data_IF_683613563406
#
_entry.id   IF_683613563406
#
_cell.length_a   1.000
_cell.length_b   1.000
_cell.length_c   1.000
_cell.angle_alpha   90.00
_cell.angle_beta   90.00
_cell.angle_gamma   90.00
#
_symmetry.space_group_name_H-M   'P 1'
#
loop_
_entity.id
_entity.type
_entity.pdbx_description
1 polymer ?
#
# COMPACT_ATOMS: atom_id res chain seq x y z
N UNK A 1 -2.04 59.97 -29.84
CA UNK A 1 -2.23 59.93 -28.66
C UNK A 1 -3.65 58.81 -28.23
N UNK A 2 -3.71 57.70 -28.57
CA UNK A 2 -4.92 56.68 -28.57
C UNK A 2 -4.18 55.42 -27.29
N UNK A 3 -4.62 55.47 -26.25
CA UNK A 3 -4.27 55.01 -25.02
C UNK A 3 -4.87 53.23 -25.51
N UNK A 4 -3.43 51.85 -25.75
CA UNK A 4 -4.10 50.73 -25.38
C UNK A 4 -3.87 50.41 -24.29
N UNK A 5 -4.93 50.11 -23.07
CA UNK A 5 -4.82 49.15 -21.85
C UNK A 5 -4.60 47.93 -22.05
N UNK A 6 -3.60 47.50 -22.18
CA UNK A 6 -3.49 45.67 -21.86
C UNK A 6 -3.81 45.61 -20.65
N UNK A 7 -4.91 44.79 -20.48
CA UNK A 7 -5.43 43.99 -19.27
C UNK A 7 -4.28 43.29 -18.77
N UNK A 8 -3.20 43.25 -18.10
CA UNK A 8 -2.56 42.40 -17.59
C UNK A 8 -3.38 42.16 -16.40
N UNK A 9 -3.96 40.83 -16.78
CA UNK A 9 -4.10 39.86 -15.89
C UNK A 9 -3.01 38.59 -15.12
N UNK A 10 -2.33 39.41 -14.31
CA UNK A 10 -1.02 38.91 -13.81
C UNK A 10 -1.55 38.10 -12.46
N UNK A 11 -1.72 36.66 -12.53
CA UNK A 11 -2.59 36.04 -11.11
C UNK A 11 -1.09 35.73 -10.33
N UNK A 12 -1.64 37.14 -9.18
CA UNK A 12 -1.00 37.41 -7.60
C UNK A 12 -0.67 36.54 -7.22
N UNK A 13 0.19 35.42 -7.41
CA UNK A 13 0.22 34.73 -6.06
C UNK A 13 0.11 34.80 -4.76
N UNK A 14 -0.43 34.31 -3.81
CA UNK A 14 -0.72 34.63 -2.49
C UNK A 14 -0.58 33.89 -2.00
N UNK A 15 0.56 32.92 -1.16
CA UNK A 15 1.74 32.40 -0.37
C UNK A 15 0.70 32.26 1.15
N UNK A 16 -0.57 32.84 1.48
CA UNK A 16 -1.64 32.82 2.17
C UNK A 16 -2.48 31.43 1.57
N UNK A 17 -2.78 31.37 0.40
CA UNK A 17 -4.13 30.31 -0.30
C UNK A 17 -2.91 29.03 -0.33
N UNK A 18 -1.92 28.85 -0.54
CA UNK A 18 -0.94 27.67 -0.09
C UNK A 18 -0.64 27.11 1.08
N UNK A 19 -0.62 28.06 1.85
CA UNK A 19 -0.45 27.79 3.27
C UNK A 19 -2.14 27.46 3.73
N UNK A 20 -2.97 27.60 3.55
CA UNK A 20 -4.41 27.36 3.71
C UNK A 20 -4.74 26.01 2.73
N UNK A 21 -4.24 26.01 1.78
CA UNK A 21 -4.48 24.53 0.99
C UNK A 21 -3.74 23.39 1.89
N UNK A 22 -2.48 23.53 2.15
CA UNK A 22 -1.47 22.22 2.82
C UNK A 22 -2.64 22.11 4.29
N UNK A 23 -2.68 23.29 5.17
CA UNK A 23 -3.40 23.19 6.15
C UNK A 23 -4.80 22.14 6.12
N UNK A 24 -5.66 22.64 4.94
CA UNK A 24 -7.01 22.11 4.57
C UNK A 24 -6.78 20.20 4.38
N UNK A 25 -5.76 19.88 3.59
CA UNK A 25 -5.20 18.53 3.35
C UNK A 25 -4.70 17.80 4.61
N UNK A 26 -3.39 18.29 5.30
CA UNK A 26 -3.72 17.50 6.65
C UNK A 26 -4.26 17.85 7.30
N UNK A 27 -5.21 18.37 7.62
CA UNK A 27 -6.59 18.43 8.27
C UNK A 27 -7.49 17.37 7.97
N UNK A 28 -7.98 17.30 6.50
CA UNK A 28 -8.10 16.19 6.36
C UNK A 28 -7.69 14.61 6.98
N UNK A 29 -6.40 14.35 6.40
CA UNK A 29 -6.21 13.29 6.92
C UNK A 29 -6.26 12.78 8.33
N UNK A 30 -5.86 13.71 9.19
CA UNK A 30 -5.93 13.29 10.61
C UNK A 30 -7.28 13.28 10.90
N UNK A 31 -8.32 13.56 10.62
CA UNK A 31 -9.39 13.57 11.04
C UNK A 31 -9.93 12.44 10.85
N UNK A 32 -9.41 11.99 9.01
CA UNK A 32 -9.69 10.21 8.88
C UNK A 32 -9.09 9.28 9.80
N UNK A 33 -7.69 9.52 10.37
CA UNK A 33 -7.35 8.91 11.34
C UNK A 33 -7.65 8.78 12.33
N UNK A 34 -8.21 9.82 12.92
CA UNK A 34 -8.69 10.27 14.49
C UNK A 34 -10.70 9.14 14.43
N UNK A 35 -11.10 9.57 13.12
CA UNK A 35 -12.56 8.93 12.99
C UNK A 35 -12.26 7.55 12.92
N UNK A 36 -11.72 6.99 11.87
CA UNK A 36 -11.30 5.77 12.42
C UNK A 36 -10.86 4.84 13.47
N UNK A 37 -9.90 5.37 14.32
CA UNK A 37 -9.35 5.29 15.87
C UNK A 37 -11.05 5.62 16.68
N UNK A 38 -11.67 6.28 16.85
CA UNK A 38 -13.06 6.42 17.71
C UNK A 38 -13.60 5.10 17.31
N UNK A 39 -13.55 4.83 16.14
CA UNK A 39 -14.81 3.72 15.60
C UNK A 39 -14.11 2.44 15.95
N UNK A 40 -12.98 2.45 16.28
CA UNK A 40 -11.86 0.91 16.49
C UNK A 40 -11.83 0.29 15.42
N UNK A 41 -11.50 1.03 14.02
CA UNK A 41 -10.98 0.28 13.15
C UNK A 41 -9.60 0.60 12.84
N UNK A 42 -8.35 1.12 13.92
CA UNK A 42 -7.21 0.88 13.83
C UNK A 42 -6.82 -0.55 14.37
N UNK A 43 -7.86 -1.14 15.30
CA UNK A 43 -7.19 -2.36 15.59
C UNK A 43 -7.52 -3.64 15.18
N UNK A 44 -6.41 -4.27 14.40
CA UNK A 44 -6.45 -5.57 13.39
C UNK A 44 -6.65 -6.43 14.51
N UNK A 45 -7.80 -7.09 14.27
CA UNK A 45 -8.02 -8.28 15.64
C UNK A 45 -7.20 -8.86 15.53
N UNK A 46 -6.63 -9.08 16.96
CA UNK A 46 -5.17 -9.99 17.37
C UNK A 46 -5.35 -11.18 16.89
N UNK A 47 -3.91 -11.20 16.01
CA UNK A 47 -3.96 -12.58 15.36
C UNK A 47 -3.93 -13.76 16.90
N UNK A 48 -5.25 -14.46 17.08
CA UNK A 48 -5.05 -15.48 17.69
C UNK A 48 -4.08 -16.60 16.52
N UNK A 49 -2.80 -16.92 16.96
CA UNK A 49 -2.14 -17.96 16.72
C UNK A 49 -2.96 -19.23 16.42
N UNK A 50 -3.78 -19.56 15.37
CA UNK A 50 -4.37 -20.71 15.29
C UNK A 50 -3.52 -22.26 15.54
N UNK A 51 -3.71 -22.46 16.57
CA UNK A 51 -2.79 -23.91 16.15
C UNK A 51 -3.79 -24.67 15.70
N UNK A 52 -3.19 -25.44 14.38
CA UNK A 52 -3.66 -26.37 13.76
C UNK A 52 -4.17 -27.39 14.46
N UNK A 53 -3.37 -27.53 16.70
CA UNK A 53 -3.82 -28.73 16.65
C UNK A 53 -4.86 -28.70 18.28
N UNK A 54 -5.49 -29.62 18.18
CA UNK A 54 -6.61 -29.57 19.28
C UNK A 54 -5.67 -29.37 20.79
N UNK A 55 -6.64 -28.93 21.25
CA UNK A 55 -6.05 -28.63 22.83
C UNK A 55 -5.75 -30.15 23.68
N UNK A 56 -6.42 -31.44 23.14
CA UNK A 56 -6.04 -32.33 23.88
C UNK A 56 -4.64 -32.60 23.07
N UNK A 57 -4.33 -33.08 21.61
CA UNK A 57 -3.24 -33.01 20.95
C UNK A 57 -1.98 -32.03 21.47
N UNK A 58 -2.00 -30.72 21.86
CA UNK A 58 -1.30 -29.72 22.68
C UNK A 58 -0.86 -30.70 23.53
N UNK A 59 -2.12 -30.87 25.05
CA UNK A 59 -1.92 -31.67 26.17
C UNK A 59 -0.98 -33.28 26.00
N UNK A 60 -0.96 -33.71 25.05
CA UNK A 60 -0.49 -35.03 24.78
C UNK A 60 1.65 -34.54 24.37
N UNK A 61 1.77 -33.34 23.62
CA UNK A 61 3.01 -32.69 23.26
C UNK A 61 3.78 -32.45 24.40
N UNK A 62 2.88 -31.85 25.35
CA UNK A 62 3.20 -31.53 26.55
C UNK A 62 3.96 -32.72 27.69
N UNK A 63 2.91 -33.41 27.45
CA UNK A 63 3.19 -34.80 28.54
C UNK A 63 4.54 -35.73 27.84
N UNK A 64 4.68 -35.55 26.87
CA UNK A 64 5.71 -36.00 25.81
C UNK A 64 7.17 -35.48 26.32
N UNK A 65 6.92 -34.32 26.33
CA UNK A 65 8.06 -33.22 26.23
C UNK A 65 8.95 -33.52 27.97
N UNK A 66 7.62 -33.69 29.07
CA UNK A 66 7.74 -33.60 30.56
C UNK A 66 8.13 -35.09 30.91
N UNK A 67 7.89 -36.29 29.65
CA UNK A 67 8.35 -37.13 29.97
C UNK A 67 9.67 -37.54 29.53
N UNK A 68 9.85 -36.79 28.46
CA UNK A 68 12.02 -36.35 27.77
C UNK A 68 12.61 -35.51 28.77
N UNK A 69 12.42 -34.75 29.50
CA UNK A 69 13.01 -34.17 30.55
C UNK A 69 13.25 -34.90 31.38
N UNK A 70 12.37 -35.53 32.22
CA UNK A 70 12.89 -37.28 33.04
C UNK A 70 13.41 -37.78 32.69
N UNK A 71 13.48 -38.45 31.65
CA UNK A 71 14.31 -39.53 30.82
C UNK A 71 15.82 -38.81 30.97
N UNK A 72 15.83 -37.10 30.36
CA UNK A 72 17.39 -36.81 30.71
C UNK A 72 17.89 -36.60 31.32
N UNK A 73 17.00 -36.73 33.13
CA UNK A 73 17.58 -37.17 34.25
C UNK A 73 18.00 -37.99 34.94
N UNK A 74 17.75 -39.36 34.32
CA UNK A 74 17.87 -40.37 34.58
C UNK A 74 16.67 -40.95 35.47
N UNK A 75 15.99 -40.09 35.59
CA UNK A 75 14.46 -40.30 36.42
C UNK A 75 13.22 -40.90 35.78
N UNK A 76 13.09 -41.66 34.52
CA UNK A 76 12.58 -42.77 34.23
C UNK A 76 12.76 -43.51 32.93
N UNK A 77 12.33 -44.71 32.25
CA UNK A 77 12.75 -45.81 31.92
C UNK A 77 12.29 -45.33 30.23
N UNK A 78 13.61 -45.79 29.39
CA UNK A 78 13.20 -45.22 27.97
C UNK A 78 11.94 -45.64 27.27
N UNK A 79 11.28 -46.84 27.71
CA UNK A 79 10.07 -47.55 27.13
C UNK A 79 9.02 -46.44 27.32
N UNK A 80 9.22 -45.76 28.67
CA UNK A 80 7.91 -44.39 28.69
C UNK A 80 8.10 -43.53 28.23
N UNK A 81 9.06 -42.84 27.37
CA UNK A 81 9.50 -41.96 26.27
C UNK A 81 8.90 -42.78 25.29
N UNK A 82 9.14 -43.57 24.72
CA UNK A 82 8.68 -44.54 23.42
C UNK A 82 6.79 -44.56 23.53
N UNK A 83 6.11 -44.38 24.44
CA UNK A 83 4.85 -44.85 24.47
C UNK A 83 4.63 -43.22 24.73
N UNK A 84 5.09 -42.65 24.94
CA UNK A 84 4.81 -41.23 24.56
C UNK A 84 4.92 -40.70 23.73
N UNK A 85 5.53 -41.22 22.57
CA UNK A 85 5.89 -40.42 21.37
C UNK A 85 4.60 -40.85 20.57
N UNK A 86 4.39 -42.24 20.68
CA UNK A 86 3.38 -42.90 19.29
C UNK A 86 1.93 -42.17 19.76
N UNK A 87 1.20 -41.83 20.77
CA UNK A 87 0.22 -40.93 21.05
C UNK A 87 0.28 -39.89 20.31
N UNK A 88 0.52 -38.85 20.66
CA UNK A 88 0.75 -37.43 20.18
C UNK A 88 1.28 -37.77 18.66
N UNK A 89 1.82 -38.47 18.17
CA UNK A 89 1.91 -38.65 16.52
C UNK A 89 1.15 -38.61 16.01
N UNK A 90 -0.10 -40.17 16.31
CA UNK A 90 -1.37 -40.20 16.06
C UNK A 90 -2.11 -39.06 16.10
N UNK A 91 -2.30 -38.39 17.31
CA UNK A 91 -3.30 -37.19 16.91
C UNK A 91 -3.00 -36.05 16.33
N UNK A 92 -1.07 -35.75 16.60
CA UNK A 92 -0.54 -35.04 15.14
C UNK A 92 -1.50 -35.28 13.74
N UNK A 93 -1.61 -36.47 13.07
CA UNK A 93 -1.99 -37.24 12.57
C UNK A 93 -3.43 -37.05 11.63
N UNK A 94 -4.10 -37.25 12.88
CA UNK A 94 -5.29 -36.87 12.89
C UNK A 94 -5.61 -35.27 12.66
N UNK A 95 -5.59 -34.69 13.48
CA UNK A 95 -5.87 -33.20 13.67
C UNK A 95 -4.93 -32.58 12.07
N UNK A 96 -4.35 -32.91 11.49
CA UNK A 96 -3.73 -32.50 10.22
C UNK A 96 -4.46 -33.19 9.26
N UNK A 97 -4.79 -34.19 9.21
CA UNK A 97 -6.40 -34.46 8.28
C UNK A 97 -7.75 -33.97 8.37
N UNK A 98 -7.63 -34.12 9.86
CA UNK A 98 -9.09 -33.47 9.84
C UNK A 98 -8.97 -31.55 9.42
N UNK A 99 -8.29 -30.68 9.67
CA UNK A 99 -7.73 -29.90 9.49
C UNK A 99 -7.87 -29.41 7.69
N UNK A 100 -7.15 -30.43 7.11
CA UNK A 100 -6.95 -30.56 5.86
C UNK A 100 -8.13 -30.68 4.94
N UNK A 101 -9.14 -31.74 5.46
CA UNK A 101 -10.72 -31.80 5.34
C UNK A 101 -11.46 -30.35 5.37
N UNK A 102 -11.33 -29.55 6.30
CA UNK A 102 -12.09 -28.40 6.48
C UNK A 102 -11.46 -27.78 5.82
N UNK A 103 -10.36 -27.56 5.26
CA UNK A 103 -9.80 -26.69 4.33
C UNK A 103 -9.90 -26.75 2.79
N UNK A 104 -10.13 -27.93 2.49
CA UNK A 104 -10.95 -28.25 1.15
C UNK A 104 -12.50 -27.75 0.99
N UNK A 105 -12.83 -28.27 2.30
CA UNK A 105 -14.54 -27.96 2.24
C UNK A 105 -14.79 -26.50 2.20
N UNK A 106 -13.65 -25.59 2.75
CA UNK A 106 -14.11 -24.55 2.76
C UNK A 106 -14.03 -23.65 1.70
N UNK A 107 -12.47 -24.20 0.83
CA UNK A 107 -12.57 -23.89 -0.37
C UNK A 107 -13.96 -23.87 -1.60
N UNK A 108 -13.97 -25.17 -1.48
CA UNK A 108 -15.31 -25.85 -2.23
C UNK A 108 -16.51 -24.53 -2.25
N UNK A 109 -16.61 -24.30 -1.12
CA UNK A 109 -17.45 -23.18 -0.71
C UNK A 109 -17.32 -21.99 -1.14
N UNK A 110 -16.00 -21.44 -0.70
CA UNK A 110 -15.35 -20.41 -1.76
C UNK A 110 -15.06 -20.19 -3.68
N UNK A 111 -15.25 -21.52 -3.78
CA UNK A 111 -15.09 -21.55 -5.21
C UNK A 111 -16.82 -21.15 -5.95
N UNK A 112 -17.87 -21.87 -4.93
CA UNK A 112 -18.66 -21.79 -5.20
C UNK A 112 -19.62 -20.72 -5.30
N UNK A 113 -19.23 -19.42 -4.08
CA UNK A 113 -19.30 -18.13 -3.72
C UNK A 113 -18.29 -16.86 -4.38
N UNK A 114 -17.62 -17.39 -5.58
CA UNK A 114 -17.07 -16.10 -6.42
C UNK A 114 -15.77 -15.53 -5.67
N UNK A 115 -15.72 -15.90 -4.44
CA UNK A 115 -14.80 -15.74 -3.49
C UNK A 115 -13.34 -15.73 -4.30
N UNK A 116 -12.58 -15.65 -5.67
CA UNK A 116 -11.68 -15.45 -6.46
C UNK A 116 -10.39 -15.24 -5.72
N UNK A 117 -10.62 -14.04 -4.66
CA UNK A 117 -9.45 -13.61 -4.04
C UNK A 117 -8.85 -14.71 -2.69
N UNK A 118 -10.04 -15.13 -1.94
CA UNK A 118 -9.64 -16.27 -1.22
C UNK A 118 -9.13 -17.76 -1.49
N UNK A 119 -9.52 -17.74 -2.82
CA UNK A 119 -9.25 -19.05 -3.53
C UNK A 119 -8.10 -19.22 -3.72
N UNK A 120 -7.18 -18.04 -4.15
CA UNK A 120 -5.79 -17.97 -5.03
C UNK A 120 -5.08 -17.46 -3.68
N UNK A 121 -5.33 -17.11 -2.28
CA UNK A 121 -4.28 -16.94 -1.27
C UNK A 121 -4.15 -18.47 -0.40
N UNK A 122 -5.14 -19.29 -0.96
CA UNK A 122 -5.10 -20.80 -0.84
C UNK A 122 -4.22 -21.53 -1.36
N UNK A 123 -4.24 -21.42 -2.91
CA UNK A 123 -3.37 -22.05 -3.70
C UNK A 123 -1.65 -21.78 -3.62
N UNK A 124 -1.76 -19.99 -3.38
CA UNK A 124 -0.51 -19.48 -2.89
C UNK A 124 0.19 -20.25 -1.23
N UNK A 125 -0.31 -20.61 -0.88
CA UNK A 125 0.10 -21.08 0.09
C UNK A 125 0.57 -22.78 0.32
N UNK A 126 -0.41 -23.36 -0.67
CA UNK A 126 -0.10 -24.93 -0.99
C UNK A 126 1.11 -24.60 -1.57
N UNK A 127 1.74 -23.94 -2.93
CA UNK A 127 2.59 -24.51 -3.95
C UNK A 127 4.03 -24.21 -3.38
N UNK A 128 4.26 -23.72 -2.37
CA UNK A 128 5.62 -23.13 -1.89
C UNK A 128 6.19 -21.93 -2.56
N UNK A 129 5.64 -21.31 -3.28
CA UNK A 129 5.62 -19.81 -4.13
C UNK A 129 5.06 -18.88 -3.29
N UNK A 130 5.18 -19.03 -2.13
CA UNK A 130 5.64 -17.74 -1.61
C UNK A 130 6.70 -17.32 -2.17
N UNK A 131 6.90 -15.90 -2.82
CA UNK A 131 7.88 -15.30 -3.32
C UNK A 131 9.07 -15.39 -2.25
N UNK A 132 10.31 -16.13 -2.84
CA UNK A 132 11.30 -16.12 -1.79
C UNK A 132 11.65 -14.60 -2.21
N UNK A 133 11.02 -13.73 -1.07
CA UNK A 133 11.10 -12.26 -0.83
C UNK A 133 12.62 -12.38 -1.01
N UNK A 134 13.08 -12.39 -1.83
CA UNK A 134 14.85 -11.26 -1.85
C UNK A 134 14.38 -10.00 -2.41
N UNK A 135 12.97 -9.34 -1.52
CA UNK A 135 12.88 -8.25 -1.67
C UNK A 135 13.90 -6.97 -0.78
N UNK A 136 15.02 -7.84 0.02
CA UNK A 136 15.98 -7.16 0.56
C UNK A 136 17.35 -8.06 0.10
N UNK A 137 17.17 -8.48 -0.94
CA UNK A 137 18.66 -8.71 -1.54
C UNK A 137 19.89 -7.50 -1.62
N UNK A 138 20.90 -8.73 -1.64
CA UNK A 138 22.65 -7.37 -1.62
C UNK A 138 22.08 -7.12 -2.81
N UNK A 139 22.52 -5.43 -3.04
CA UNK A 139 23.38 -4.51 -3.81
C UNK A 139 23.92 -3.41 -4.50
N UNK A 140 24.36 -3.84 -5.63
CA UNK A 140 25.43 -2.95 -6.24
C UNK A 140 24.96 -1.53 -5.81
N UNK A 141 26.28 -0.79 -5.53
CA UNK A 141 26.85 0.73 -5.42
C UNK A 141 26.90 1.16 -6.96
N UNK A 142 27.31 2.24 -7.30
CA UNK A 142 27.56 2.94 -8.30
C UNK A 142 29.00 2.52 -9.21
N UNK A 143 30.23 1.77 -8.20
CA UNK A 143 31.09 0.77 -8.55
C UNK A 143 31.25 -0.30 -8.62
N UNK A 144 30.13 -0.70 -8.61
CA UNK A 144 29.50 -2.18 -8.58
C UNK A 144 30.44 -2.90 -7.14
N UNK A 145 30.47 -2.49 -6.54
CA UNK A 145 30.77 -3.36 -4.92
C UNK A 145 28.93 -3.64 -4.39
N UNK A 146 29.51 -4.80 -3.81
CA UNK A 146 28.06 -5.51 -3.36
C UNK A 146 27.89 -5.08 -2.06
N UNK A 147 26.52 -4.28 -1.53
CA UNK A 147 26.47 -3.67 -0.75
C UNK A 147 24.99 -4.85 0.54
N UNK A 148 25.37 -4.72 1.65
CA UNK A 148 24.49 -5.94 2.06
C UNK A 148 23.67 -5.38 3.49
N UNK A 149 24.07 -3.82 3.68
CA UNK A 149 23.65 -3.01 4.93
C UNK A 149 22.41 -1.96 4.32
N UNK A 150 21.63 -2.47 5.25
CA UNK A 150 20.11 -1.69 5.13
C UNK A 150 20.55 0.56 4.75
N UNK A 151 21.56 0.41 5.71
CA UNK A 151 21.19 1.92 5.65
C UNK A 151 21.82 2.21 4.73
N UNK A 152 22.51 1.72 3.83
CA UNK A 152 23.59 1.95 2.70
C UNK A 152 22.60 1.14 1.47
N UNK A 153 21.85 0.65 1.73
CA UNK A 153 21.11 -0.25 0.74
C UNK A 153 20.00 1.07 0.58
N UNK A 154 19.35 1.63 1.55
CA UNK A 154 18.42 2.84 1.19
C UNK A 154 19.13 3.59 0.53
N UNK A 155 20.41 3.97 0.85
CA UNK A 155 21.05 5.37 0.25
C UNK A 155 21.07 5.29 -1.23
N UNK A 156 21.45 3.64 -1.55
CA UNK A 156 21.69 3.34 -3.29
C UNK A 156 20.22 3.49 -3.75
N UNK A 157 19.17 3.07 -3.60
CA UNK A 157 17.44 3.38 -3.84
C UNK A 157 17.60 4.65 -3.57
N UNK A 158 17.52 5.50 -2.95
CA UNK A 158 17.45 7.03 -3.07
C UNK A 158 17.60 7.77 -4.23
N UNK A 159 18.98 7.43 -4.24
CA UNK A 159 20.12 7.75 -5.05
C UNK A 159 19.60 7.70 -6.46
N UNK A 160 19.59 6.33 -6.77
CA UNK A 160 18.69 5.64 -7.91
C UNK A 160 17.69 6.16 -8.52
N UNK A 161 16.80 6.19 -7.71
CA UNK A 161 15.10 7.06 -7.68
C UNK A 161 15.66 8.30 -8.00
N UNK A 162 16.27 8.80 -7.39
CA UNK A 162 16.71 10.31 -7.01
C UNK A 162 17.00 10.75 -8.41
N UNK A 163 17.78 10.19 -8.67
CA UNK A 163 18.61 10.65 -10.34
C UNK A 163 17.98 10.19 -11.41
N UNK A 164 16.95 9.73 -11.25
CA UNK A 164 15.87 9.29 -12.33
C UNK A 164 14.68 10.12 -12.29
N UNK A 165 14.32 10.61 -11.39
CA UNK A 165 12.84 11.39 -11.25
C UNK A 165 14.00 13.24 -11.30
N UNK A 166 15.04 13.55 -11.47
CA UNK A 166 15.57 14.31 -11.53
C UNK A 166 15.24 14.99 -13.05
N UNK A 167 14.96 16.45 -13.23
CA UNK A 167 15.31 16.99 -14.50
C UNK A 167 16.71 17.53 -14.22
N UNK A 168 17.35 16.51 -15.40
CA UNK A 168 19.08 17.09 -15.88
C UNK A 168 19.07 18.28 -16.63
N UNK A 169 18.10 17.85 -17.08
CA UNK A 169 17.90 19.01 -18.35
C UNK A 169 17.46 20.08 -18.61
N UNK A 170 16.38 20.51 -17.47
CA UNK A 170 15.70 21.90 -16.39
C UNK A 170 14.74 21.85 -17.63
N UNK A 171 14.41 21.02 -18.90
CA UNK A 171 13.05 21.13 -19.47
C UNK A 171 12.05 21.42 -18.69
N UNK A 172 11.73 20.17 -17.74
CA UNK A 172 10.17 19.59 -17.13
C UNK A 172 9.32 21.23 -16.88
N UNK A 173 9.83 22.50 -16.47
CA UNK A 173 9.89 23.72 -16.38
C UNK A 173 9.99 24.77 -16.94
N UNK A 174 10.36 24.63 -17.86
CA UNK A 174 11.02 25.82 -19.09
C UNK A 174 9.55 26.36 -19.86
N UNK A 175 9.26 27.23 -19.43
CA UNK A 175 7.50 27.73 -20.46
C UNK A 175 8.33 27.93 -22.18
N UNK A 176 9.44 28.81 -21.68
CA UNK A 176 9.97 29.00 -23.40
C UNK A 176 10.42 28.17 -24.20
N UNK A 177 10.64 26.77 -23.79
CA UNK A 177 10.69 25.82 -24.29
C UNK A 177 9.50 25.05 -24.57
N UNK A 178 8.92 25.32 -23.91
CA UNK A 178 7.09 24.26 -24.08
C UNK A 178 6.61 25.51 -25.46
N UNK A 179 6.69 26.56 -24.87
CA UNK A 179 6.17 27.79 -26.08
C UNK A 179 6.67 27.68 -27.37
N UNK A 180 7.53 27.31 -27.73
CA UNK A 180 8.44 27.04 -28.64
C UNK A 180 8.02 25.36 -29.56
N UNK A 181 7.94 24.65 -29.02
CA UNK A 181 7.36 23.37 -29.42
C UNK A 181 5.68 22.86 -29.25
N UNK A 182 4.90 24.12 -28.49
CA UNK A 182 3.58 23.60 -28.94
C UNK A 182 2.89 24.65 -29.89
N UNK A 183 2.02 24.06 -30.57
CA UNK A 183 2.03 24.50 -31.97
C UNK A 183 0.86 25.62 -32.01
N UNK A 184 1.00 26.83 -32.09
CA UNK A 184 -0.33 28.57 -31.93
C UNK A 184 -1.29 28.08 -32.40
N UNK A 185 -1.43 27.21 -33.11
CA UNK A 185 -3.23 26.99 -34.31
C UNK A 185 -3.29 25.75 -33.41
N UNK A 186 -3.29 25.58 -32.48
CA UNK A 186 -4.06 24.21 -31.59
C UNK A 186 -5.24 25.31 -31.03
N UNK A 187 -6.59 24.61 -30.74
CA UNK A 187 -7.89 24.43 -30.76
C UNK A 187 -7.72 25.31 -29.31
N UNK A 188 -8.28 26.16 -28.74
CA UNK A 188 -8.23 26.11 -27.26
C UNK A 188 -9.73 25.83 -26.66
N UNK A 189 -9.22 25.38 -25.89
CA UNK A 189 -10.14 24.14 -25.16
C UNK A 189 -11.01 25.01 -23.72
N UNK A 190 -11.83 25.85 -24.30
CA UNK A 190 -12.61 26.67 -23.01
C UNK A 190 -13.24 25.78 -21.94
N UNK A 191 -13.05 24.65 -22.50
CA UNK A 191 -13.70 23.84 -20.52
C UNK A 191 -12.84 23.83 -19.59
N UNK A 192 -11.82 23.31 -20.14
CA UNK A 192 -10.61 23.66 -19.29
C UNK A 192 -10.67 24.76 -17.94
N UNK A 193 -11.23 25.78 -18.58
CA UNK A 193 -11.09 27.12 -17.88
C UNK A 193 -12.78 26.86 -16.49
N UNK A 194 -13.13 25.77 -16.63
CA UNK A 194 -14.64 25.57 -15.85
C UNK A 194 -14.14 24.70 -14.55
N UNK A 195 -14.80 25.53 -13.62
CA UNK A 195 -14.86 24.49 -12.28
C UNK A 195 -15.18 23.47 -12.17
N UNK A 196 -14.23 22.57 -11.63
CA UNK A 196 -14.38 20.89 -11.63
C UNK A 196 -15.68 20.69 -10.99
N UNK A 197 -16.58 20.20 -11.66
CA UNK A 197 -17.64 19.43 -11.35
C UNK A 197 -17.31 18.49 -10.30
N UNK A 198 -18.71 18.21 -9.30
CA UNK A 198 -18.54 16.92 -8.38
C UNK A 198 -19.17 16.14 -8.90
N UNK A 199 -19.69 15.67 -10.22
CA UNK A 199 -19.95 14.30 -11.20
C UNK A 199 -18.61 13.90 -11.67
N UNK A 200 -17.58 15.35 -12.39
CA UNK A 200 -16.22 14.46 -12.09
C UNK A 200 -15.19 13.71 -11.22
N UNK A 201 -15.13 14.83 -10.05
CA UNK A 201 -14.91 14.46 -9.23
C UNK A 201 -15.35 12.91 -8.30
N UNK A 202 -16.35 12.58 -8.35
CA UNK A 202 -17.12 11.41 -8.00
C UNK A 202 -16.92 9.92 -9.11
N UNK A 203 -16.95 10.37 -10.54
CA UNK A 203 -16.29 10.07 -11.67
C UNK A 203 -15.44 9.43 -11.38
N UNK A 204 -14.35 10.48 -11.36
CA UNK A 204 -12.72 9.56 -11.28
C UNK A 204 -12.42 9.05 -9.66
N UNK A 205 -13.04 9.55 -8.53
CA UNK A 205 -13.30 8.55 -7.36
C UNK A 205 -13.96 7.39 -7.97
N UNK A 206 -14.32 6.75 -8.62
CA UNK A 206 -14.90 5.50 -8.94
C UNK A 206 -13.79 4.46 -9.55
N UNK A 207 -13.24 5.48 -10.39
CA UNK A 207 -12.50 4.72 -11.82
C UNK A 207 -10.76 4.43 -10.37
N UNK A 208 -10.17 4.58 -9.14
CA UNK A 208 -9.38 4.45 -8.45
C UNK A 208 -9.95 2.91 -8.10
N UNK A 209 -8.87 1.98 -8.30
CA UNK A 209 -8.78 0.46 -8.05
C UNK A 209 -8.85 0.59 -6.43
N UNK A 210 -10.06 -0.39 -6.16
CA UNK A 210 -9.74 -0.94 -4.69
C UNK A 210 -8.91 -1.83 -4.56
N UNK A 211 -8.10 -2.36 -3.03
CA UNK A 211 -7.30 -2.86 -2.60
C UNK A 211 -6.06 -2.68 -3.07
N UNK A 212 -5.61 -1.53 -3.60
CA UNK A 212 -4.44 -0.80 -4.11
C UNK A 212 -3.48 -0.64 -2.54
N UNK A 213 -2.51 -0.89 -2.77
CA UNK A 213 -1.95 -0.13 -1.69
C UNK A 213 -1.91 1.35 -0.84
N UNK A 214 -1.88 1.62 -0.07
CA UNK A 214 -2.04 3.43 0.43
C UNK A 214 -0.77 4.12 0.16
N UNK A 215 -1.00 5.44 0.01
CA UNK A 215 -0.45 6.58 -0.39
C UNK A 215 0.91 6.51 1.05
N UNK A 216 1.28 7.54 1.04
CA UNK A 216 2.39 7.46 2.27
C UNK A 216 1.55 7.80 3.31
N UNK A 217 0.54 8.43 3.41
CA UNK A 217 -0.21 8.43 4.60
C UNK A 217 -1.32 7.62 5.32
N UNK A 218 -1.15 5.94 4.62
CA UNK A 218 -1.80 4.97 5.01
C UNK A 218 -3.65 5.07 4.67
N UNK A 219 -3.82 6.05 4.04
CA UNK A 219 -5.22 6.09 3.64
C UNK A 219 -6.08 5.36 2.76
N UNK A 220 -6.41 4.49 2.30
CA UNK A 220 -7.09 3.55 1.41
C UNK A 220 -7.85 4.40 0.60
N UNK A 221 -8.08 3.94 -1.14
CA UNK A 221 -8.74 4.62 -1.73
C UNK A 221 -10.36 4.66 -1.46
N UNK A 222 -10.83 3.39 -0.79
CA UNK A 222 -11.79 2.80 -0.34
C UNK A 222 -12.25 4.14 0.71
N UNK A 223 -11.94 4.70 1.33
CA UNK A 223 -12.21 5.84 2.36
C UNK A 223 -12.40 6.91 1.47
N UNK A 224 -11.96 7.28 0.20
CA UNK A 224 -12.58 8.63 -0.55
C UNK A 224 -13.87 8.65 -1.40
N UNK A 225 -13.72 7.02 -1.56
CA UNK A 225 -14.83 6.43 -2.39
C UNK A 225 -16.55 6.57 -1.77
N UNK A 226 -16.27 6.50 -0.32
CA UNK A 226 -17.87 7.14 0.60
C UNK A 226 -18.42 8.15 0.37
N UNK A 227 -17.97 9.23 -0.47
CA UNK A 227 -18.69 10.44 -0.75
C UNK A 227 -19.62 10.09 -2.38
N UNK A 228 -19.45 8.94 -2.80
CA UNK A 228 -19.62 8.83 -4.09
C UNK A 228 -21.19 8.74 -4.31
N UNK A 229 -21.71 7.90 -3.32
CA UNK A 229 -23.30 8.05 -3.22
C UNK A 229 -24.13 9.02 -3.04
N UNK A 230 -23.47 10.67 -2.76
CA UNK A 230 -23.98 12.03 -2.92
C UNK A 230 -23.69 12.35 -3.95
N UNK A 231 -25.57 12.90 -4.73
CA UNK A 231 -25.73 13.53 -6.02
C UNK A 231 -24.46 15.12 -6.09
N UNK A 232 -24.78 15.95 -4.79
CA UNK A 232 -24.00 16.76 -4.49
C UNK A 232 -22.89 16.56 -3.30
N UNK A 233 -22.32 17.55 -3.10
CA UNK A 233 -21.46 16.99 -2.05
C UNK A 233 -22.09 18.43 -0.37
N UNK A 234 -22.21 17.39 0.13
CA UNK A 234 -23.24 17.29 1.13
C UNK A 234 -22.35 17.47 2.64
N UNK A 235 -22.18 16.16 2.49
CA UNK A 235 -21.30 15.75 3.92
C UNK A 235 -20.12 16.40 4.24
N UNK A 236 -19.65 16.74 5.15
CA UNK A 236 -18.35 17.53 5.55
C UNK A 236 -17.06 16.84 4.42
N UNK A 237 -17.36 15.36 4.51
CA UNK A 237 -16.08 15.00 3.64
C UNK A 237 -16.24 15.77 2.31
N UNK A 238 -16.97 15.67 1.74
CA UNK A 238 -17.85 15.46 0.09
C UNK A 238 -17.04 16.85 0.04
N UNK A 239 -17.74 17.55 0.89
CA UNK A 239 -17.26 19.55 0.90
C UNK A 239 -15.89 19.58 0.98
N UNK A 240 -15.11 19.13 1.62
CA UNK A 240 -13.86 19.60 1.94
C UNK A 240 -12.83 18.60 0.98
N UNK A 241 -12.98 17.30 -0.15
CA UNK A 241 -12.64 17.07 -1.22
C UNK A 241 -12.71 17.97 -2.34
N UNK A 242 -13.88 18.67 -2.15
CA UNK A 242 -14.54 19.57 -3.22
C UNK A 242 -13.89 20.87 -3.55
N UNK A 243 -13.81 21.14 -2.02
CA UNK A 243 -12.84 22.72 -1.89
C UNK A 243 -11.34 22.15 -2.08
N UNK A 244 -11.03 21.29 -1.55
CA UNK A 244 -9.49 20.77 -1.71
C UNK A 244 -9.08 21.42 -3.45
N UNK A 245 -10.12 20.10 -4.05
CA UNK A 245 -9.53 20.02 -5.54
C UNK A 245 -9.78 20.96 -6.65
N UNK A 246 -10.86 21.81 -6.17
CA UNK A 246 -10.68 22.98 -7.18
C UNK A 246 -10.02 24.12 -6.81
N UNK A 247 -9.53 23.93 -5.53
CA UNK A 247 -8.30 25.14 -5.36
C UNK A 247 -6.60 24.51 -5.97
N UNK A 248 -6.99 23.31 -5.94
CA UNK A 248 -5.92 22.71 -6.62
C UNK A 248 -5.46 23.05 -8.36
N UNK A 249 -7.40 23.01 -8.61
CA UNK A 249 -7.19 22.78 -9.70
C UNK A 249 -7.09 25.05 -10.15
N UNK A 250 -8.05 25.80 -9.52
CA UNK A 250 -7.98 27.36 -9.76
C UNK A 250 -6.27 27.71 -9.45
N UNK A 251 -5.63 27.30 -8.66
CA UNK A 251 -4.36 27.63 -8.38
C UNK A 251 -3.34 27.19 -9.42
N UNK A 252 -3.29 26.13 -9.68
CA UNK A 252 -2.33 25.46 -10.09
C UNK A 252 -1.18 24.70 -8.80
N UNK A 253 -1.45 24.84 -7.78
CA UNK A 253 -0.64 24.40 -6.42
C UNK A 253 -0.98 23.14 -6.04
N UNK A 254 0.38 22.16 -5.85
CA UNK A 254 -0.21 21.19 -5.40
C UNK A 254 0.36 20.82 -3.91
N UNK A 255 -0.50 20.59 -2.99
CA UNK A 255 -0.39 20.58 -1.24
C UNK A 255 0.67 19.49 -1.11
N UNK A 256 2.10 19.68 -0.30
CA UNK A 256 3.17 19.14 -0.03
C UNK A 256 2.77 17.68 0.90
N UNK A 257 1.61 17.57 1.10
CA UNK A 257 1.26 16.02 1.51
C UNK A 257 0.94 15.30 -0.06
N UNK A 258 0.59 15.92 -0.73
CA UNK A 258 0.64 14.83 -1.86
C UNK A 258 1.74 15.08 -2.95
N UNK A 259 2.94 15.67 -3.08
CA UNK A 259 4.29 15.83 -3.73
C UNK A 259 5.18 14.70 -2.67
N UNK A 260 4.82 13.77 -2.28
CA UNK A 260 5.81 12.46 -1.74
C UNK A 260 5.21 11.31 -2.04
N UNK A 261 6.09 10.24 -2.49
CA UNK A 261 5.42 9.03 -2.90
C UNK A 261 6.60 8.29 -2.37
N UNK A 262 5.96 7.06 -2.40
CA UNK A 262 6.85 6.22 -1.47
C UNK A 262 7.24 4.87 -2.75
N UNK A 263 8.10 4.75 -2.26
CA UNK A 263 9.44 4.15 -3.77
C UNK A 263 9.43 2.71 -3.05
N UNK A 264 8.73 1.68 -3.46
CA UNK A 264 9.00 0.08 -3.68
C UNK A 264 9.64 -0.10 -4.79
N UNK A 265 11.02 -0.76 -4.77
CA UNK A 265 11.48 -1.26 -5.85
C UNK A 265 10.99 -2.99 -6.42
N UNK A 266 10.68 -2.56 -7.12
CA UNK A 266 9.81 -4.01 -8.12
C UNK A 266 11.02 -4.42 -9.08
N UNK A 267 11.32 -6.07 -8.89
CA UNK A 267 12.21 -6.32 -9.83
C UNK A 267 11.79 -6.46 -11.34
N UNK A 268 12.62 -6.41 -12.28
CA UNK A 268 12.20 -6.74 -13.44
C UNK A 268 13.65 -7.90 -13.88
N UNK A 269 13.04 -8.43 -14.80
CA UNK A 269 14.32 -9.54 -14.85
C UNK A 269 15.43 -9.07 -15.55
N UNK A 270 16.53 -10.12 -14.92
CA UNK A 270 17.95 -9.24 -14.92
C UNK A 270 18.89 -9.70 -13.31
N UNK A 271 19.75 -9.46 -13.28
CA UNK A 271 20.46 -9.29 -12.08
C UNK A 271 19.57 -8.36 -11.16
N UNK A 272 19.46 -9.15 -9.87
CA UNK A 272 18.65 -8.51 -9.20
C UNK A 272 19.56 -8.16 -7.86
N UNK A 273 20.76 -7.97 -8.03
CA UNK A 273 21.52 -7.25 -7.28
C UNK A 273 21.93 -5.95 -8.05
N UNK A 274 21.39 -5.43 -9.21
CA UNK A 274 21.48 -4.38 -10.17
C UNK A 274 20.45 -3.15 -10.14
N UNK A 275 20.46 -1.79 -8.97
CA UNK A 275 19.14 -1.39 -9.41
C UNK A 275 18.39 -1.02 -10.27
N UNK A 276 19.80 -0.82 -11.61
CA UNK A 276 18.88 -0.49 -13.04
C UNK A 276 17.53 -1.91 -13.60
N UNK A 277 17.69 -2.95 -12.79
CA UNK A 277 16.68 -3.95 -12.94
C UNK A 277 15.55 -3.91 -12.15
N UNK A 278 15.18 -2.51 -11.86
CA UNK A 278 14.26 -2.91 -10.84
C UNK A 278 13.71 -1.21 -11.57
N UNK A 279 12.28 -1.11 -10.97
CA UNK A 279 10.72 -0.35 -11.57
C UNK A 279 10.52 0.34 -10.51
#
# INVERSE_FOLDING_TARGET
>A
MLGSTAVQTGVQRTADTELGLNELCVGLIDTVWHQSARLGALDAPGETIKTMLSKITVKEIKKRRKTFRKLMKNNCPISDCINAKLNPNRSIKTDRKAQHAKSIKKIADQILNDDSKSYWRYIKSYTGKSFQSIADGPVYDKFKNLTTEKQEKIKIWTNHFGELAKDATGNSRCSNKWENLINTDTDYYQECDNTILWSEITGALAETPNNKAPGAYGVPSEVWKLVMAEPSPTSSLAKLINKIINIMYDTGNIPQCLETSVVVPVPKKGDLKDPDNYR
#
